data_IF_596126713486
#
_entry.id   IF_596126713486
#
_cell.length_a   1.000
_cell.length_b   1.000
_cell.length_c   1.000
_cell.angle_alpha   90.00
_cell.angle_beta   90.00
_cell.angle_gamma   90.00
#
_symmetry.space_group_name_H-M   'P 1'
#
loop_
_entity.id
_entity.type
_entity.pdbx_description
1 polymer ?
#
# COMPACT_ATOMS: atom_id res chain seq x y z
N UNK A 1 21.23 6.38 -9.78
CA UNK A 1 21.71 5.47 -10.19
C UNK A 1 21.11 4.25 -11.10
N UNK A 2 21.89 3.42 -11.98
CA UNK A 2 21.59 2.63 -13.28
C UNK A 2 20.16 1.92 -11.67
N UNK A 3 20.96 0.86 -10.93
CA UNK A 3 20.12 0.07 -10.33
C UNK A 3 18.40 0.59 -9.82
N UNK A 4 18.90 1.72 -9.41
CA UNK A 4 17.69 2.64 -8.88
C UNK A 4 16.59 2.86 -9.84
N UNK A 5 16.92 3.03 -11.21
CA UNK A 5 16.45 3.42 -12.21
C UNK A 5 15.73 1.97 -12.46
N UNK A 6 16.65 1.40 -12.60
CA UNK A 6 15.80 -0.65 -13.14
C UNK A 6 14.62 -0.87 -11.95
N UNK A 7 14.74 -0.27 -11.09
CA UNK A 7 13.82 -0.81 -9.74
C UNK A 7 12.41 0.14 -10.32
N UNK A 8 12.66 1.30 -10.05
CA UNK A 8 11.51 2.40 -10.72
C UNK A 8 11.04 1.85 -11.80
N UNK A 9 11.62 1.26 -13.23
CA UNK A 9 10.60 0.67 -14.40
C UNK A 9 10.16 -0.48 -14.25
N UNK A 10 10.80 -1.29 -13.15
CA UNK A 10 10.93 -2.62 -13.71
C UNK A 10 9.38 -2.85 -11.96
N UNK A 11 8.72 -2.30 -12.17
CA UNK A 11 7.72 -2.58 -11.33
C UNK A 11 7.26 -3.98 -10.45
N UNK A 12 7.81 -4.92 -11.43
CA UNK A 12 7.77 -6.08 -10.49
C UNK A 12 8.32 -6.36 -9.25
N UNK A 13 9.64 -5.90 -9.31
CA UNK A 13 10.43 -6.14 -7.92
C UNK A 13 9.70 -5.42 -6.64
N UNK A 14 8.93 -4.62 -7.29
CA UNK A 14 8.05 -3.26 -5.92
C UNK A 14 7.22 -4.35 -5.70
N UNK A 15 6.14 -4.78 -7.06
CA UNK A 15 5.04 -5.57 -6.10
C UNK A 15 5.39 -6.95 -5.23
N UNK A 16 6.68 -7.47 -6.16
CA UNK A 16 7.25 -8.70 -5.00
C UNK A 16 7.38 -8.68 -3.51
N UNK A 17 8.12 -7.03 -3.42
CA UNK A 17 7.99 -6.44 -1.82
C UNK A 17 7.03 -6.23 -1.22
N UNK A 18 5.94 -5.78 -2.00
CA UNK A 18 4.55 -5.88 -1.33
C UNK A 18 3.66 -6.96 -0.89
N UNK A 19 4.14 -8.36 -1.97
CA UNK A 19 3.62 -9.12 -1.63
C UNK A 19 4.21 -9.96 -0.34
N UNK A 20 5.36 -10.01 -0.74
CA UNK A 20 5.83 -10.39 1.15
C UNK A 20 5.62 -9.90 2.19
N UNK A 21 5.45 -8.40 2.31
CA UNK A 21 4.68 -7.67 3.46
C UNK A 21 3.30 -7.50 3.95
N UNK A 22 3.07 -8.09 2.39
CA UNK A 22 1.44 -8.28 2.61
C UNK A 22 1.27 -9.92 3.64
N UNK A 23 1.95 -10.86 2.67
CA UNK A 23 1.83 -12.16 3.86
C UNK A 23 2.83 -11.49 5.26
N UNK A 24 3.49 -10.96 5.68
CA UNK A 24 3.97 -10.97 7.32
C UNK A 24 2.38 -10.18 7.90
N UNK A 25 1.65 -9.17 7.01
CA UNK A 25 0.66 -9.26 7.59
C UNK A 25 -0.72 -10.01 8.14
N UNK A 26 -0.70 -10.79 7.04
CA UNK A 26 -1.58 -11.57 6.99
C UNK A 26 -1.26 -12.94 8.16
N UNK A 27 -0.30 -13.10 7.98
CA UNK A 27 -0.07 -14.35 9.45
C UNK A 27 -0.13 -13.55 10.81
N UNK A 28 -0.52 -12.54 11.12
CA UNK A 28 -0.81 -11.61 12.30
C UNK A 28 0.17 -10.37 12.92
N UNK A 29 1.50 -10.88 12.38
CA UNK A 29 2.11 -9.86 12.87
C UNK A 29 2.27 -8.45 12.23
N UNK A 30 2.15 -7.53 13.34
CA UNK A 30 2.11 -6.28 12.91
C UNK A 30 3.09 -5.57 12.64
N UNK A 31 3.65 -4.83 11.67
CA UNK A 31 4.46 -4.16 11.26
C UNK A 31 3.94 -2.68 11.09
N UNK A 32 5.47 -1.63 11.32
CA UNK A 32 5.31 -0.27 11.14
C UNK A 32 5.97 -0.18 10.14
N UNK A 33 4.99 -0.20 8.92
CA UNK A 33 5.22 0.80 8.02
C UNK A 33 4.93 2.07 7.40
N UNK A 34 4.85 3.16 8.55
CA UNK A 34 4.70 4.47 8.53
C UNK A 34 5.81 5.32 8.36
N UNK A 35 6.75 4.82 8.51
CA UNK A 35 8.32 5.46 7.98
C UNK A 35 8.27 5.22 6.55
N UNK A 36 8.03 4.24 6.14
CA UNK A 36 8.14 3.91 4.34
C UNK A 36 7.63 4.71 3.79
N UNK A 37 5.57 4.54 3.97
CA UNK A 37 4.96 5.25 3.26
C UNK A 37 5.04 6.99 3.19
N UNK A 38 5.72 7.24 4.49
CA UNK A 38 5.81 8.97 4.31
C UNK A 38 6.87 9.13 3.40
N UNK A 39 8.29 7.96 3.59
CA UNK A 39 9.02 8.22 2.64
C UNK A 39 8.94 7.79 0.91
N UNK A 40 7.97 7.71 0.42
CA UNK A 40 7.11 7.13 -0.79
C UNK A 40 6.35 7.68 -1.24
N UNK A 41 5.85 8.09 -0.34
CA UNK A 41 4.14 8.78 -0.68
C UNK A 41 3.69 10.47 0.10
N UNK A 42 2.70 10.74 -0.70
CA UNK A 42 2.67 12.25 -0.12
C UNK A 42 1.95 11.86 1.50
N UNK A 43 1.72 12.47 2.50
CA UNK A 43 0.81 12.29 3.33
C UNK A 43 -0.50 12.68 3.25
N UNK A 44 -0.29 13.45 2.39
CA UNK A 44 -2.46 13.40 1.90
C UNK A 44 -2.92 12.95 0.83
N UNK A 45 -2.01 11.61 0.59
CA UNK A 45 -2.53 10.51 -0.30
C UNK A 45 -2.61 9.47 0.63
N UNK A 46 -2.00 9.46 1.39
CA UNK A 46 -1.83 8.22 2.75
C UNK A 46 -3.19 8.33 3.09
N UNK A 47 -3.35 9.99 3.57
CA UNK A 47 -5.11 9.93 4.12
C UNK A 47 -5.81 9.59 3.50
N UNK A 48 -6.32 9.74 2.65
CA UNK A 48 -6.84 9.53 2.00
C UNK A 48 -7.67 8.94 1.34
N UNK A 49 -6.47 7.78 0.75
CA UNK A 49 -7.01 6.50 1.00
C UNK A 49 -6.74 5.42 2.18
N UNK A 50 -6.66 5.95 3.10
CA UNK A 50 -6.84 5.18 4.33
C UNK A 50 -8.09 5.64 5.33
N UNK A 51 -8.51 6.82 4.64
CA UNK A 51 -10.02 7.02 4.94
C UNK A 51 -10.81 6.34 3.84
N UNK A 52 -10.67 5.89 2.90
CA UNK A 52 -11.29 5.37 2.06
C UNK A 52 -11.87 3.73 2.62
N UNK A 53 -10.55 3.33 3.34
CA UNK A 53 -9.94 2.03 3.43
C UNK A 53 -11.14 1.66 5.14
N UNK A 54 -11.34 3.05 5.95
CA UNK A 54 -12.19 3.23 7.24
C UNK A 54 -13.10 2.89 6.96
N UNK A 55 -13.81 3.67 5.95
CA UNK A 55 -15.59 3.79 5.70
C UNK A 55 -16.08 2.72 4.63
N UNK A 56 -14.65 2.10 3.73
CA UNK A 56 -15.40 1.17 3.48
C UNK A 56 -15.53 -0.12 3.84
N UNK A 57 -16.63 -0.92 3.24
CA UNK A 57 -17.48 -1.87 4.12
C UNK A 57 -16.66 -3.03 3.87
N UNK A 58 -15.48 -3.13 2.69
CA UNK A 58 -14.63 -4.44 2.05
C UNK A 58 -13.37 -3.75 1.76
N UNK A 59 -12.30 -4.47 2.50
CA UNK A 59 -10.61 -3.88 2.10
C UNK A 59 -10.39 -4.29 1.07
N UNK A 60 -11.18 -5.10 -0.23
CA UNK A 60 -11.01 -5.49 -1.51
C UNK A 60 -9.74 -4.21 -2.66
N UNK A 61 -8.60 -5.40 -2.45
CA UNK A 61 -7.48 -3.85 -3.21
C UNK A 61 -8.47 -3.72 -4.53
N UNK A 62 -9.33 -4.39 -5.16
CA UNK A 62 -9.91 -4.60 -6.56
C UNK A 62 -10.98 -3.30 -6.37
N UNK A 63 -11.60 -3.32 -5.37
CA UNK A 63 -12.73 -2.39 -5.30
C UNK A 63 -12.18 -0.85 -4.81
N UNK A 64 -10.82 -0.69 -4.24
CA UNK A 64 -10.32 0.46 -3.71
C UNK A 64 -9.52 0.93 -5.28
N UNK A 65 -9.07 -0.12 -6.14
CA UNK A 65 -8.41 0.81 -7.37
C UNK A 65 -9.42 1.09 -8.02
N UNK A 66 -10.48 0.48 -8.31
CA UNK A 66 -11.25 0.89 -8.85
C UNK A 66 -12.38 2.27 -8.72
N UNK A 67 -12.30 2.45 -7.16
CA UNK A 67 -12.79 4.01 -6.82
C UNK A 67 -12.19 4.82 -6.69
N UNK A 68 -10.54 4.48 -6.66
CA UNK A 68 -9.39 5.75 -6.10
C UNK A 68 -8.69 5.37 -7.59
N UNK A 69 -8.59 4.73 -8.03
CA UNK A 69 -6.91 4.70 -9.79
C UNK A 69 -7.21 6.12 -10.47
N UNK A 70 -8.25 6.45 -10.56
CA UNK A 70 -8.20 7.49 -11.31
C UNK A 70 -7.24 8.96 -10.39
N UNK A 71 -7.00 9.16 -9.60
CA UNK A 71 -6.54 9.85 -8.63
C UNK A 71 -5.22 9.48 -7.78
N UNK A 72 -5.08 8.17 -7.99
CA UNK A 72 -3.66 7.22 -7.01
C UNK A 72 -3.32 6.23 -7.67
N UNK A 73 -2.39 5.93 -7.99
CA UNK A 73 -1.67 4.80 -8.32
C UNK A 73 -1.83 3.30 -7.70
N UNK A 74 -1.86 2.37 -8.15
CA UNK A 74 -2.01 1.14 -7.82
C UNK A 74 -1.35 0.81 -6.27
N UNK A 75 0.06 1.07 -6.72
CA UNK A 75 1.06 0.72 -5.80
C UNK A 75 0.89 1.58 -4.53
N UNK A 76 0.60 2.89 -4.88
CA UNK A 76 0.24 3.81 -3.50
C UNK A 76 -1.10 3.17 -3.08
N UNK A 77 -2.50 2.78 -3.39
CA UNK A 77 -3.37 2.08 -3.23
C UNK A 77 -2.94 0.68 -2.41
N UNK A 78 -2.31 -0.23 -2.92
CA UNK A 78 -1.27 -1.52 -2.26
C UNK A 78 -0.94 -1.04 -0.88
N UNK A 79 0.06 -0.41 -1.09
CA UNK A 79 0.75 -0.33 0.43
C UNK A 79 0.00 0.21 1.09
N UNK A 80 -1.15 1.65 1.27
CA UNK A 80 -2.01 2.18 2.62
C UNK A 80 -3.01 0.86 2.48
N UNK A 81 -3.24 0.21 1.79
CA UNK A 81 -3.91 -1.04 2.71
C UNK A 81 -3.07 -1.97 3.20
N UNK A 82 -1.93 -2.17 2.90
CA UNK A 82 -1.46 -3.28 3.52
C UNK A 82 -1.38 -2.24 4.93
N UNK A 83 -1.01 -0.98 4.99
CA UNK A 83 -0.90 0.15 6.27
C UNK A 83 -2.45 -0.67 6.84
N UNK A 84 -3.55 -0.36 6.58
CA UNK A 84 -5.20 -0.56 6.86
C UNK A 84 -4.52 -2.29 7.72
N UNK A 85 -4.39 -3.18 6.62
CA UNK A 85 -4.67 -4.38 7.80
C UNK A 85 -3.69 -4.72 8.45
N UNK A 86 -2.59 -4.09 8.31
CA UNK A 86 -1.65 -3.87 9.59
C UNK A 86 -2.44 -3.70 11.22
N UNK A 87 -2.86 -2.56 11.03
CA UNK A 87 -3.46 -2.08 11.93
C UNK A 87 -4.40 -2.75 12.49
N UNK A 88 -5.46 -3.04 11.49
CA UNK A 88 -6.77 -4.70 12.03
C UNK A 88 -6.54 -5.66 12.34
N UNK A 89 -5.39 -5.87 11.72
CA UNK A 89 -4.17 -7.39 12.62
C UNK A 89 -4.56 -7.46 14.03
N UNK A 90 -3.74 -6.01 14.67
CA UNK A 90 -3.93 -6.74 15.80
C UNK A 90 -5.18 -6.71 17.04
#
# INVERSE_FOLDING_TARGET
>A
SDVYKRQMTNGLEFNELLDEIEAIVYSGTRINIDYFLNDVMDEDHIDDIYEYFKDSETDDLEDAIEELGGDYTEEEIRLVRIKFLSEMAN
#
